data_IF_201589182904
#
_entry.id   IF_201589182904
#
_cell.length_a   1.000
_cell.length_b   1.000
_cell.length_c   1.000
_cell.angle_alpha   90.00
_cell.angle_beta   90.00
_cell.angle_gamma   90.00
#
_symmetry.space_group_name_H-M   'P 1'
#
loop_
_entity.id
_entity.type
_entity.pdbx_description
1 polymer ?
#
# COMPACT_ATOMS: atom_id res chain seq x y z
N UNK A 1 13.12 23.09 0.91
CA UNK A 1 12.53 23.25 2.04
C UNK A 1 10.96 22.36 1.29
N UNK A 2 10.52 21.23 1.85
CA UNK A 2 9.21 20.47 1.61
C UNK A 2 8.17 21.51 2.82
N UNK A 3 7.39 22.07 2.14
CA UNK A 3 6.10 22.67 3.32
C UNK A 3 5.30 21.04 4.12
N UNK A 4 5.75 21.19 4.98
CA UNK A 4 5.03 20.44 6.01
C UNK A 4 3.15 20.43 5.62
N UNK A 5 2.31 19.46 4.88
CA UNK A 5 1.27 19.61 5.06
C UNK A 5 0.41 19.59 6.26
N UNK A 6 0.02 20.45 6.55
CA UNK A 6 -0.71 20.33 8.22
C UNK A 6 -1.93 19.18 7.93
N UNK A 7 -1.70 18.22 9.01
CA UNK A 7 -2.61 17.35 8.85
C UNK A 7 -3.57 17.87 9.78
N UNK A 8 -4.99 17.98 9.55
CA UNK A 8 -6.04 18.66 9.82
C UNK A 8 -6.12 17.55 11.35
N UNK A 9 -6.55 18.17 12.52
CA UNK A 9 -6.51 17.13 13.56
C UNK A 9 -7.73 15.54 13.48
N UNK A 10 -7.64 14.74 13.47
CA UNK A 10 -8.13 13.93 14.11
C UNK A 10 -9.18 13.51 13.98
N UNK A 11 -9.51 13.58 12.56
CA UNK A 11 -10.70 12.61 12.13
C UNK A 11 -10.40 11.24 11.89
N UNK A 12 -11.14 10.60 12.00
CA UNK A 12 -11.11 8.79 12.05
C UNK A 12 -10.85 8.58 10.78
N UNK A 13 -9.42 7.97 10.36
CA UNK A 13 -9.22 7.35 8.19
C UNK A 13 -10.27 6.55 8.16
N UNK A 14 -10.92 6.70 7.32
CA UNK A 14 -12.17 5.86 7.37
C UNK A 14 -11.22 4.63 6.33
N UNK A 15 -11.62 3.30 6.87
CA UNK A 15 -11.04 2.39 5.98
C UNK A 15 -12.27 1.47 5.75
N UNK A 16 -13.32 1.51 5.65
CA UNK A 16 -14.21 0.76 6.34
C UNK A 16 -15.25 0.73 4.88
N UNK A 17 -15.36 -0.21 4.04
CA UNK A 17 -16.48 -0.01 3.04
C UNK A 17 -16.77 0.84 1.78
N UNK A 18 -15.62 2.15 1.81
CA UNK A 18 -15.24 2.96 0.96
C UNK A 18 -14.26 3.25 -0.18
N UNK A 19 -14.94 3.78 -1.39
CA UNK A 19 -14.07 3.77 -2.83
C UNK A 19 -13.11 4.78 -2.48
N UNK A 20 -11.35 4.51 -3.02
CA UNK A 20 -10.48 5.57 -2.83
C UNK A 20 -10.06 5.52 -4.59
N UNK A 21 -10.07 6.97 -4.81
CA UNK A 21 -9.15 7.35 -5.85
C UNK A 21 -7.34 7.42 -5.34
N UNK A 22 -6.35 6.65 -5.67
CA UNK A 22 -5.24 6.51 -5.65
C UNK A 22 -4.15 6.77 -6.47
N UNK A 23 -2.95 7.33 -5.54
CA UNK A 23 -1.92 7.85 -6.33
C UNK A 23 -0.19 6.86 -5.75
N UNK A 24 0.16 6.27 -6.34
CA UNK A 24 1.31 5.02 -5.22
C UNK A 24 2.54 5.68 -6.24
N UNK A 25 3.10 6.37 -5.78
CA UNK A 25 4.72 7.25 -6.57
C UNK A 25 5.35 5.82 -5.80
N UNK A 26 6.64 5.30 -6.79
CA UNK A 26 8.17 4.73 -6.72
C UNK A 26 8.72 5.09 -5.82
N UNK A 27 9.40 4.57 -5.25
CA UNK A 27 10.71 5.35 -4.05
C UNK A 27 11.51 5.55 -5.17
N UNK A 28 12.39 4.82 -5.63
CA UNK A 28 13.83 4.51 -6.60
C UNK A 28 13.18 5.10 -7.79
N UNK A 29 12.19 5.05 -8.58
CA UNK A 29 11.52 5.52 -9.94
C UNK A 29 10.83 6.58 -9.87
N UNK A 30 10.81 7.89 -10.91
CA UNK A 30 9.66 8.89 -11.14
C UNK A 30 8.69 8.28 -11.52
N UNK A 31 8.25 6.86 -11.31
CA UNK A 31 6.74 6.28 -11.52
C UNK A 31 5.70 6.70 -10.73
N UNK A 32 4.78 6.87 -11.23
CA UNK A 32 3.45 6.86 -10.57
C UNK A 32 2.28 6.06 -11.03
N UNK A 33 1.57 4.84 -10.46
CA UNK A 33 0.61 4.37 -10.48
C UNK A 33 -0.74 5.51 -9.77
N UNK A 34 -1.66 5.77 -10.82
CA UNK A 34 -3.01 6.09 -10.69
C UNK A 34 -4.20 4.69 -10.85
N UNK A 35 -5.25 4.93 -10.08
CA UNK A 35 -6.06 4.14 -10.38
C UNK A 35 -6.97 4.32 -8.79
N UNK A 36 -8.12 3.09 -9.26
CA UNK A 36 -9.02 3.48 -7.17
C UNK A 36 -9.68 1.86 -7.13
N UNK A 37 -9.36 1.71 -5.66
CA UNK A 37 -10.16 0.64 -5.48
C UNK A 37 -11.06 0.69 -4.19
N UNK A 38 -11.77 0.01 -3.74
CA UNK A 38 -11.89 -0.27 -1.97
C UNK A 38 -11.25 -1.07 -1.30
N UNK A 39 -10.33 -1.58 -1.47
CA UNK A 39 -9.01 -1.51 -0.71
C UNK A 39 -7.70 -1.62 -1.18
N UNK A 40 -7.46 -0.23 -1.37
CA UNK A 40 -5.92 0.00 -1.07
C UNK A 40 -4.92 -0.70 -0.97
N UNK A 41 -5.10 -1.22 0.46
CA UNK A 41 -3.70 -1.90 0.63
C UNK A 41 -3.86 -3.39 0.32
N UNK A 42 -5.08 -4.33 -0.10
CA UNK A 42 -5.08 -5.07 -1.04
C UNK A 42 -4.62 -5.17 -2.74
N UNK A 43 -4.89 -3.74 -2.76
CA UNK A 43 -4.17 -2.97 -4.66
C UNK A 43 -2.95 -2.50 -4.27
N UNK A 44 -2.48 -2.04 -3.34
CA UNK A 44 -0.98 -2.16 -3.28
C UNK A 44 -0.28 -3.62 -3.21
N UNK A 45 -0.38 -4.45 -2.64
CA UNK A 45 0.01 -5.47 -2.13
C UNK A 45 -0.08 -6.31 -3.47
N UNK A 46 -1.08 -6.66 -4.15
CA UNK A 46 -1.37 -7.10 -5.21
C UNK A 46 -0.34 -6.74 -6.58
N UNK A 47 -0.03 -5.56 -6.33
CA UNK A 47 1.40 -4.86 -7.44
C UNK A 47 2.57 -5.33 -7.25
N UNK A 48 2.96 -5.18 -5.57
CA UNK A 48 4.41 -5.64 -5.35
C UNK A 48 4.08 -5.98 -3.91
N UNK A 49 5.03 -7.21 -4.05
CA UNK A 49 4.99 -7.97 -2.43
C UNK A 49 5.25 -7.46 -1.07
N UNK A 50 7.02 -6.77 -1.55
CA UNK A 50 7.28 -5.68 -1.13
C UNK A 50 7.10 -4.67 -1.28
N UNK A 51 6.01 -4.32 -1.08
CA UNK A 51 5.53 -2.79 -1.98
C UNK A 51 5.64 -1.23 -1.02
N UNK A 52 6.46 -2.25 0.51
CA UNK A 52 6.21 -1.05 1.47
C UNK A 52 7.84 -0.55 1.11
N UNK A 53 8.95 -1.32 0.11
CA UNK A 53 9.92 -0.83 -0.08
C UNK A 53 9.95 -0.05 -1.29
N UNK A 54 9.14 -1.04 -2.58
CA UNK A 54 8.19 -0.38 -3.94
C UNK A 54 8.33 0.72 -3.63
N UNK A 55 6.58 1.44 -3.43
CA UNK A 55 6.43 2.42 -3.16
C UNK A 55 6.53 3.60 -2.04
N UNK A 56 6.95 4.82 -2.31
CA UNK A 56 6.77 5.94 -1.35
C UNK A 56 6.05 5.92 -1.04
N UNK A 57 5.55 5.20 0.21
CA UNK A 57 4.26 5.65 1.26
C UNK A 57 4.36 7.17 1.78
N UNK A 58 5.44 8.21 2.28
CA UNK A 58 5.45 8.91 2.57
C UNK A 58 4.58 10.65 1.38
N UNK A 59 4.81 9.89 -0.19
CA UNK A 59 4.47 10.37 -1.08
C UNK A 59 3.11 10.09 -1.72
N UNK A 60 2.56 8.98 -1.24
CA UNK A 60 1.51 8.32 -1.47
C UNK A 60 -0.08 9.31 -0.88
N UNK A 61 -0.86 9.22 -1.71
CA UNK A 61 -2.04 9.55 -1.63
C UNK A 61 -3.75 8.72 -2.00
N UNK A 62 -4.20 8.98 -1.16
CA UNK A 62 -6.01 8.45 -1.44
C UNK A 62 -6.79 9.70 -1.59
N UNK A 63 -7.76 9.23 -2.21
CA UNK A 63 -8.90 10.67 -2.31
C UNK A 63 -9.93 9.92 -2.43
N UNK A 64 -10.69 10.13 -0.94
CA UNK A 64 -11.99 8.89 -0.84
C UNK A 64 -13.11 9.68 -2.00
N UNK A 65 -13.94 8.35 -2.06
CA UNK A 65 -15.25 8.27 -2.57
C UNK A 65 -16.11 7.91 -1.93
N UNK A 66 -17.46 8.49 -2.45
CA UNK A 66 -18.90 7.99 -1.71
C UNK A 66 -19.32 7.12 -2.62
N UNK A 67 -18.62 6.69 -3.83
CA UNK A 67 -19.29 5.56 -4.34
C UNK A 67 -18.24 4.84 -5.58
N UNK A 68 -18.06 3.37 -6.09
CA UNK A 68 -17.35 3.34 -7.39
C UNK A 68 -17.43 4.37 -8.67
N UNK A 69 -18.49 4.79 -8.39
CA UNK A 69 -18.60 5.78 -9.98
C UNK A 69 -17.57 7.12 -9.76
N UNK A 70 -17.72 7.53 -8.58
CA UNK A 70 -17.45 8.87 -8.14
C UNK A 70 -15.30 8.80 -7.92
N UNK A 71 -15.62 7.33 -7.46
CA UNK A 71 -13.58 6.88 -7.67
C UNK A 71 -13.31 6.68 -8.75
N UNK A 72 -14.19 6.14 -9.64
CA UNK A 72 -13.59 6.73 -11.44
C UNK A 72 -13.49 7.96 -11.78
N UNK A 73 -14.32 8.35 -11.62
CA UNK A 73 -14.50 10.06 -11.55
C UNK A 73 -13.27 10.64 -11.53
N UNK A 74 -13.04 10.85 -10.26
CA UNK A 74 -12.16 11.23 -9.50
C UNK A 74 -10.54 10.48 -10.26
N UNK A 75 -10.21 9.40 -10.48
CA UNK A 75 -8.88 8.67 -11.15
C UNK A 75 -9.15 9.22 -12.47
N UNK A 76 -9.98 9.50 -13.38
CA UNK A 76 -10.15 10.11 -14.56
C UNK A 76 -9.90 11.72 -14.45
N UNK A 77 -9.92 12.47 -13.50
CA UNK A 77 -9.78 13.91 -13.13
C UNK A 77 -8.32 13.46 -12.81
N UNK A 78 -7.72 12.82 -12.04
CA UNK A 78 -6.43 12.70 -11.64
C UNK A 78 -5.63 12.49 -13.02
N UNK A 79 -5.53 11.75 -13.78
CA UNK A 79 -4.91 11.61 -14.93
C UNK A 79 -5.16 12.46 -15.80
N UNK A 80 -6.36 12.94 -16.13
CA UNK A 80 -6.53 13.82 -17.56
C UNK A 80 -5.46 14.57 -17.90
N UNK A 81 -4.83 14.54 -19.29
CA UNK A 81 -4.22 15.45 -19.75
C UNK A 81 -2.63 14.60 -19.71
N UNK A 82 -2.72 13.88 -18.47
CA UNK A 82 -1.00 12.93 -18.62
C UNK A 82 -0.74 11.76 -19.81
N UNK A 83 -1.43 12.25 -20.85
CA UNK A 83 -1.36 10.97 -21.94
C UNK A 83 0.11 11.33 -22.45
N UNK A 84 1.22 12.09 -22.57
CA UNK A 84 2.57 12.29 -22.74
C UNK A 84 3.44 11.64 -21.35
N UNK A 85 3.18 11.66 -20.53
CA UNK A 85 3.79 11.12 -19.31
C UNK A 85 3.45 9.51 -19.10
N UNK A 86 2.99 9.19 -20.07
CA UNK A 86 2.49 7.54 -20.15
C UNK A 86 3.67 6.45 -20.41
N UNK A 87 4.27 5.59 -19.10
CA UNK A 87 5.32 4.70 -18.90
C UNK A 87 4.88 3.63 -19.05
N UNK A 88 5.91 2.77 -19.54
CA UNK A 88 5.56 1.12 -19.14
C UNK A 88 5.17 1.16 -17.95
N UNK A 89 4.75 0.10 -17.05
CA UNK A 89 4.62 -0.72 -16.00
C UNK A 89 6.35 -1.06 -15.42
N UNK A 90 6.88 -0.53 -14.27
CA UNK A 90 8.35 -0.68 -13.87
C UNK A 90 7.88 -2.43 -13.91
N UNK A 91 9.30 -3.12 -14.42
CA UNK A 91 9.45 -4.28 -14.15
C UNK A 91 9.04 -5.31 -13.48
N UNK A 92 9.33 -4.84 -12.12
CA UNK A 92 9.04 -5.50 -10.71
C UNK A 92 7.22 -5.99 -10.57
N UNK A 93 6.52 -4.78 -11.28
CA UNK A 93 5.30 -5.24 -10.95
C UNK A 93 4.75 -6.53 -11.31
N UNK A 94 3.87 -7.03 -10.92
CA UNK A 94 2.85 -8.43 -11.30
C UNK A 94 2.26 -7.80 -12.15
N UNK A 95 2.14 -8.51 -13.71
CA UNK A 95 1.65 -7.92 -14.74
C UNK A 95 -0.04 -8.27 -14.75
N UNK A 96 -0.64 -8.94 -14.02
CA UNK A 96 -2.06 -9.38 -13.62
C UNK A 96 -2.32 -8.97 -12.62
N UNK A 97 -2.17 -7.70 -12.28
CA UNK A 97 -2.83 -6.54 -11.03
C UNK A 97 -2.75 -5.19 -11.81
N UNK A 98 -1.53 -5.03 -12.67
CA UNK A 98 -1.46 -3.67 -13.14
C UNK A 98 -2.36 -3.30 -14.68
N UNK A 99 -3.07 -2.54 -14.02
CA UNK A 99 -4.18 -2.03 -15.63
C UNK A 99 -2.47 -1.48 -16.44
N UNK A 100 -2.68 -1.71 -17.67
CA UNK A 100 -1.23 -1.49 -18.90
C UNK A 100 -1.39 0.05 -18.56
N UNK A 101 -2.63 0.83 -18.81
CA UNK A 101 -2.79 2.00 -19.30
C UNK A 101 -2.22 3.36 -17.88
N UNK A 102 -2.02 2.82 -16.90
CA UNK A 102 -2.18 3.96 -15.58
C UNK A 102 -0.89 4.21 -15.01
N UNK A 103 0.02 4.00 -15.40
CA UNK A 103 1.54 4.34 -14.97
C UNK A 103 1.98 5.15 -16.16
N UNK A 104 3.00 6.17 -14.82
CA UNK A 104 3.04 7.66 -15.46
C UNK A 104 4.17 7.59 -15.03
N UNK A 105 5.12 8.63 -15.71
CA UNK A 105 6.87 9.05 -15.27
C UNK A 105 6.71 11.06 -14.71
N UNK A 106 7.30 11.18 -14.23
CA UNK A 106 7.43 12.68 -13.81
C UNK A 106 6.52 13.71 -13.60
N UNK A 107 5.31 12.88 -12.70
CA UNK A 107 3.91 13.79 -12.88
C UNK A 107 3.64 14.13 -11.36
N UNK A 108 4.42 13.48 -10.53
CA UNK A 108 4.28 13.67 -8.97
C UNK A 108 4.40 14.91 -8.65
N UNK A 109 4.86 15.76 -8.89
CA UNK A 109 4.24 17.35 -8.57
C UNK A 109 2.88 17.73 -8.93
N UNK A 110 3.04 17.76 -10.12
CA UNK A 110 1.36 17.58 -10.75
C UNK A 110 0.27 16.79 -9.99
N UNK A 111 0.56 15.66 -9.58
CA UNK A 111 -0.64 14.81 -8.96
C UNK A 111 -1.02 14.98 -7.14
N UNK A 112 0.33 15.99 -6.52
CA UNK A 112 -0.01 16.55 -5.56
C UNK A 112 -0.66 17.71 -5.57
N UNK A 113 -0.71 19.08 -6.49
CA UNK A 113 -1.36 19.72 -6.84
C UNK A 113 -2.49 18.87 -7.12
N UNK A 114 -2.80 18.37 -7.61
CA UNK A 114 -4.54 17.79 -8.30
C UNK A 114 -5.09 17.11 -6.93
N UNK A 115 -4.62 16.69 -6.03
CA UNK A 115 -5.34 15.87 -5.19
C UNK A 115 -5.25 16.79 -3.85
N UNK A 116 -4.59 18.14 -3.88
CA UNK A 116 -4.79 19.41 -2.84
C UNK A 116 -5.99 19.68 -3.58
N UNK A 117 -6.19 20.35 -5.15
CA UNK A 117 -7.15 20.73 -5.50
C UNK A 117 -8.39 19.83 -4.80
N UNK A 118 -8.52 18.77 -5.52
CA UNK A 118 -9.65 17.99 -4.77
C UNK A 118 -10.42 18.52 -3.06
N UNK A 119 -9.19 17.96 -2.52
CA UNK A 119 -9.25 18.46 -0.90
C UNK A 119 -10.12 19.99 -0.78
N UNK A 120 -9.35 20.66 -1.58
CA UNK A 120 -9.90 22.19 -1.24
C UNK A 120 -11.56 21.91 -1.59
N UNK A 121 -12.14 21.19 -2.51
CA UNK A 121 -13.30 20.98 -2.76
C UNK A 121 -14.02 20.66 -2.20
N UNK A 122 -13.24 19.80 -0.76
CA UNK A 122 -14.44 18.87 0.30
C UNK A 122 -13.94 17.57 -0.03
N UNK A 123 -13.02 17.04 -0.53
CA UNK A 123 -12.94 15.97 -0.92
C UNK A 123 -11.87 15.74 0.53
N UNK A 124 -11.88 14.38 1.24
CA UNK A 124 -11.56 13.73 2.37
C UNK A 124 -10.09 13.21 1.56
N UNK A 125 -8.76 14.07 1.88
CA UNK A 125 -7.86 13.31 1.36
C UNK A 125 -6.92 13.04 2.23
N UNK A 126 -6.30 11.69 2.32
CA UNK A 126 -5.38 10.58 3.42
C UNK A 126 -4.20 10.87 2.62
N UNK A 127 -2.95 11.15 3.78
CA UNK A 127 -1.85 10.40 3.53
C UNK A 127 -1.86 8.81 3.38
N UNK A 128 -0.93 8.24 2.26
CA UNK A 128 -0.88 6.98 2.42
C UNK A 128 -0.35 6.11 3.05
N UNK A 129 0.65 6.66 3.85
CA UNK A 129 1.07 5.56 5.32
C UNK A 129 0.57 5.76 6.26
N UNK A 130 -0.06 6.59 6.55
CA UNK A 130 -0.69 6.86 7.96
C UNK A 130 -2.06 5.71 7.74
N UNK A 131 -2.22 5.91 6.55
CA UNK A 131 -3.82 5.35 6.28
C UNK A 131 -3.75 3.38 5.96
N UNK A 132 -2.75 3.34 5.39
CA UNK A 132 -2.38 1.99 5.31
C UNK A 132 -1.68 1.06 6.64
N UNK A 133 -1.13 1.92 7.98
CA UNK A 133 -0.91 1.49 9.08
C UNK A 133 -2.51 1.56 9.70
N UNK A 134 -3.02 1.99 9.79
CA UNK A 134 -4.36 2.05 10.43
C UNK A 134 -5.39 0.74 9.39
N UNK A 135 -5.13 0.59 8.23
CA UNK A 135 -5.66 -0.50 7.73
C UNK A 135 -5.23 -1.81 7.81
N UNK A 136 -3.73 -2.01 8.62
CA UNK A 136 -2.91 -3.06 8.77
C UNK A 136 -3.33 -3.64 10.35
N UNK A 137 -3.14 -2.00 10.83
CA UNK A 137 -3.77 -2.57 12.56
C UNK A 137 -5.14 -3.32 12.51
N UNK A 138 -6.24 -2.91 11.62
CA UNK A 138 -7.24 -3.80 11.81
C UNK A 138 -7.42 -4.98 11.40
N UNK A 139 -6.45 -5.35 10.27
CA UNK A 139 -6.01 -6.93 10.27
C UNK A 139 -5.03 -7.67 11.78
N UNK A 140 -4.50 -6.51 12.12
CA UNK A 140 -3.50 -7.33 13.15
C UNK A 140 -4.26 -8.17 14.29
N UNK A 141 -5.90 -8.36 14.19
CA UNK A 141 -6.37 -9.56 15.30
C UNK A 141 -6.46 -11.01 14.50
N UNK A 142 -6.28 -10.96 13.54
CA UNK A 142 -6.18 -12.37 12.43
C UNK A 142 -4.93 -12.28 12.14
N UNK A 143 -3.92 -11.97 12.31
CA UNK A 143 -2.00 -12.10 12.03
C UNK A 143 -1.85 -13.13 12.91
N UNK A 144 -2.29 -13.54 13.95
CA UNK A 144 -1.98 -14.52 14.88
C UNK A 144 -2.06 -15.94 14.12
N UNK A 145 -3.46 -16.29 13.92
CA UNK A 145 -4.62 -17.48 13.08
C UNK A 145 -3.64 -17.59 11.80
N UNK A 146 -3.69 -16.14 10.81
CA UNK A 146 -3.03 -16.49 9.45
C UNK A 146 -1.71 -16.71 9.82
N UNK A 147 -0.68 -16.68 10.23
CA UNK A 147 0.72 -16.97 10.58
C UNK A 147 0.70 -18.60 10.27
N UNK A 148 0.13 -19.15 11.16
CA UNK A 148 0.06 -20.44 11.62
C UNK A 148 -1.14 -21.34 10.60
N UNK A 149 -1.86 -20.86 10.01
CA UNK A 149 -2.44 -21.50 8.73
C UNK A 149 -1.68 -21.54 7.71
N UNK A 150 -0.35 -20.50 7.64
CA UNK A 150 0.25 -20.33 6.29
C UNK A 150 1.52 -21.22 6.74
N UNK A 151 1.92 -21.65 7.95
CA UNK A 151 2.70 -21.98 7.79
C UNK A 151 3.28 -23.55 8.74
N UNK A 152 3.86 -24.76 8.08
CA UNK A 152 3.91 -25.92 8.72
C UNK A 152 4.84 -26.07 9.61
N UNK A 153 4.90 -26.80 10.75
CA UNK A 153 5.77 -27.27 11.69
C UNK A 153 7.12 -27.31 10.96
N UNK A 154 7.19 -28.45 9.89
CA UNK A 154 8.68 -28.29 9.18
C UNK A 154 9.13 -26.87 8.86
N UNK A 155 8.09 -25.77 8.26
CA UNK A 155 8.61 -24.66 7.84
C UNK A 155 9.19 -24.00 9.13
N UNK A 156 8.17 -23.90 10.26
CA UNK A 156 9.04 -23.44 11.08
C UNK A 156 10.40 -23.66 11.59
N UNK A 157 10.42 -24.98 11.94
CA UNK A 157 11.35 -25.45 12.12
C UNK A 157 12.97 -25.14 11.53
N UNK A 158 12.55 -24.64 10.27
CA UNK A 158 13.64 -24.57 9.32
C UNK A 158 13.93 -25.78 8.53
N UNK A 159 13.07 -27.23 8.28
CA UNK A 159 13.42 -28.71 8.21
C UNK A 159 13.08 -28.44 6.62
N UNK A 160 12.42 -27.58 6.01
CA UNK A 160 11.84 -27.55 4.35
C UNK A 160 12.60 -26.68 3.66
N UNK A 161 13.79 -25.49 4.08
CA UNK A 161 14.42 -25.17 3.46
C UNK A 161 13.75 -23.80 2.69
N UNK A 162 13.96 -23.16 2.26
CA UNK A 162 12.75 -21.64 2.10
C UNK A 162 11.86 -22.07 0.93
N UNK A 163 10.68 -21.76 1.80
CA UNK A 163 9.76 -21.61 0.84
C UNK A 163 8.70 -20.52 0.41
N UNK A 164 7.88 -20.94 -0.56
CA UNK A 164 7.19 -19.73 -1.19
C UNK A 164 6.09 -19.11 0.27
N UNK A 165 5.56 -19.93 1.22
CA UNK A 165 5.13 -19.58 1.82
C UNK A 165 5.69 -18.66 3.24
N UNK A 166 6.56 -19.35 3.34
CA UNK A 166 8.06 -18.86 4.23
C UNK A 166 7.78 -17.16 3.89
N UNK A 167 8.28 -17.23 2.61
CA UNK A 167 8.29 -15.87 1.83
C UNK A 167 7.40 -14.90 2.29
N UNK A 168 5.85 -15.52 1.66
CA UNK A 168 5.04 -14.75 2.03
C UNK A 168 4.45 -14.03 3.62
N UNK A 169 4.66 -15.25 4.37
CA UNK A 169 4.57 -14.16 5.67
C UNK A 169 6.15 -13.46 5.91
N UNK A 170 7.14 -13.67 5.69
CA UNK A 170 8.10 -12.45 5.61
C UNK A 170 7.87 -11.24 5.40
N UNK A 171 7.45 -11.44 4.11
CA UNK A 171 7.09 -10.06 3.28
C UNK A 171 5.74 -9.31 3.99
N UNK A 172 5.07 -9.89 4.89
CA UNK A 172 3.58 -9.33 5.83
C UNK A 172 4.39 -8.73 6.75
N UNK A 173 4.87 -9.31 7.10
CA UNK A 173 5.75 -9.30 8.93
C UNK A 173 6.63 -8.18 8.52
N UNK A 174 7.16 -7.81 7.51
CA UNK A 174 8.67 -6.76 7.27
C UNK A 174 7.35 -5.64 6.73
N UNK A 175 6.26 -5.93 6.62
CA UNK A 175 5.39 -4.56 6.04
C UNK A 175 4.68 -4.09 7.09
N UNK A 176 4.75 -5.02 8.39
CA UNK A 176 3.92 -4.49 9.57
C UNK A 176 5.05 -3.77 10.32
N UNK A 177 6.42 -4.38 10.16
CA UNK A 177 7.63 -3.46 10.95
C UNK A 177 7.93 -2.11 10.08
N UNK A 178 7.69 -1.98 8.71
CA UNK A 178 7.93 -1.00 7.85
C UNK A 178 7.12 0.03 8.34
N UNK A 179 5.75 -0.13 8.47
CA UNK A 179 4.56 0.67 9.12
C UNK A 179 4.70 0.94 10.63
N UNK A 180 6.08 0.92 11.54
CA UNK A 180 6.10 0.61 13.04
C UNK A 180 4.87 0.33 13.45
N UNK A 181 4.25 -1.20 13.01
CA UNK A 181 3.55 -1.74 14.23
C UNK A 181 4.34 -3.14 14.28
N UNK A 182 4.35 -2.93 15.85
CA UNK A 182 4.77 -4.00 16.73
C UNK A 182 4.58 -5.58 16.47
N UNK A 183 5.19 -6.41 15.99
CA UNK A 183 4.51 -7.79 15.56
C UNK A 183 5.08 -8.53 16.76
N UNK A 184 6.13 -8.55 17.43
CA UNK A 184 5.58 -9.51 18.32
C UNK A 184 4.92 -10.14 19.66
N UNK A 185 3.42 -8.88 19.63
CA UNK A 185 2.96 -9.17 20.92
C UNK A 185 1.32 -10.10 20.10
N UNK A 186 1.93 -9.82 18.36
CA UNK A 186 0.60 -10.49 17.54
C UNK A 186 1.10 -12.15 17.24
N UNK A 187 2.03 -12.50 17.43
CA UNK A 187 2.69 -13.72 17.05
C UNK A 187 2.66 -14.76 17.98
N UNK A 188 2.64 -15.64 17.31
CA UNK A 188 2.81 -17.50 18.17
C UNK A 188 4.49 -17.43 18.27
N UNK A 189 4.90 -17.84 19.49
CA UNK A 189 6.55 -18.06 19.99
C UNK A 189 7.01 -18.46 18.90
N UNK A 190 7.06 -19.70 17.95
CA UNK A 190 7.08 -20.71 16.91
C UNK A 190 7.27 -19.74 15.79
N UNK A 191 6.31 -18.71 15.39
CA UNK A 191 6.50 -17.97 14.48
C UNK A 191 7.48 -16.77 14.45
N UNK A 192 7.51 -16.02 15.61
CA UNK A 192 8.10 -15.41 16.06
C UNK A 192 9.61 -15.93 15.96
N UNK A 193 9.88 -17.00 16.44
CA UNK A 193 11.19 -17.45 16.70
C UNK A 193 11.75 -17.92 15.54
N UNK A 194 11.10 -18.36 14.74
CA UNK A 194 11.09 -18.21 12.84
C UNK A 194 11.45 -17.42 12.64
N UNK A 195 10.58 -16.19 12.49
CA UNK A 195 10.75 -14.65 11.83
C UNK A 195 12.14 -14.31 12.29
N UNK A 196 12.55 -14.25 13.41
CA UNK A 196 13.92 -14.28 14.07
C UNK A 196 15.03 -14.59 13.92
N UNK A 197 15.33 -15.85 13.87
CA UNK A 197 16.01 -17.07 13.50
C UNK A 197 16.33 -17.33 11.97
N UNK A 198 15.68 -16.51 10.84
CA UNK A 198 16.02 -16.84 9.66
C UNK A 198 16.10 -14.79 9.23
N UNK A 199 17.35 -14.26 10.02
CA UNK A 199 18.10 -12.93 9.65
C UNK A 199 19.18 -13.70 8.37
N UNK A 200 18.67 -13.59 7.28
CA UNK A 200 19.28 -13.29 6.48
C UNK A 200 20.68 -11.92 6.67
#
# INVERSE_FOLDING_TARGET
MAAAYPVPGGEPVAIDGRCFAYVFPCAWEDHCKIGFSGDPLGRISALHPRWFGFFDLEAGMLVEAESIRDARDLELELRAGLGEYNAPAPLAIRVPAGGHTEWFRGVQALLVERVAALGARGYRVYPLRPWLRAAMERRADRLHEWTLSQLSVEELEGMAGATPSQQRVRDVLDAFGALGIEVEPLLAPSVLGWYRGSSL
#
